data_IF_768083251738
#
_entry.id   IF_768083251738
#
_cell.length_a   1.000
_cell.length_b   1.000
_cell.length_c   1.000
_cell.angle_alpha   90.00
_cell.angle_beta   90.00
_cell.angle_gamma   90.00
#
_symmetry.space_group_name_H-M   'P 1'
#
loop_
_entity.id
_entity.type
_entity.pdbx_description
1 polymer ?
#
# COMPACT_ATOMS: atom_id res chain seq x y z
N UNK A 1 77.71 -40.79 -4.12
CA UNK A 1 77.85 -39.17 -4.54
C UNK A 1 76.02 -39.43 -4.61
N UNK A 2 75.30 -38.74 -3.74
CA UNK A 2 73.76 -38.93 -3.63
C UNK A 2 73.64 -37.28 -4.00
N UNK A 3 72.43 -36.69 -4.66
CA UNK A 3 72.29 -35.38 -5.03
C UNK A 3 70.89 -35.07 -4.41
N UNK A 4 71.06 -34.62 -3.24
CA UNK A 4 69.04 -34.59 -2.93
C UNK A 4 68.97 -32.75 -3.30
N UNK A 5 67.65 -33.49 -4.18
CA UNK A 5 66.78 -32.00 -5.11
C UNK A 5 65.81 -31.83 -3.83
N UNK A 6 65.84 -30.46 -2.96
CA UNK A 6 65.04 -30.39 -3.00
C UNK A 6 64.11 -29.62 -3.33
N UNK A 7 62.85 -30.19 -3.22
CA UNK A 7 61.57 -29.18 -3.62
C UNK A 7 61.21 -28.34 -3.02
N UNK A 8 60.98 -27.20 -3.16
CA UNK A 8 60.35 -26.47 -2.65
C UNK A 8 58.73 -26.07 -3.01
N UNK A 9 57.82 -26.16 -2.59
CA UNK A 9 56.64 -25.98 -2.57
C UNK A 9 55.95 -24.84 -2.61
N UNK A 10 55.93 -23.77 -2.98
CA UNK A 10 55.77 -22.42 -2.81
C UNK A 10 53.34 -22.60 -2.67
N UNK A 11 53.56 -22.14 -1.76
CA UNK A 11 52.42 -22.18 -1.27
C UNK A 11 51.19 -20.51 -1.77
N UNK A 12 50.58 -20.68 -2.74
CA UNK A 12 50.14 -19.22 -3.24
C UNK A 12 48.34 -19.21 -2.28
N UNK A 13 48.80 -18.72 -1.30
CA UNK A 13 47.89 -18.39 -0.22
C UNK A 13 46.73 -16.73 -1.55
N UNK A 14 45.90 -17.10 -2.14
CA UNK A 14 44.89 -16.20 -2.55
C UNK A 14 43.87 -15.58 -1.29
N UNK A 15 44.45 -14.91 -1.15
CA UNK A 15 43.66 -13.76 -0.16
C UNK A 15 42.38 -13.57 -0.72
N UNK A 16 41.06 -13.75 -0.68
CA UNK A 16 40.05 -13.34 -1.42
C UNK A 16 39.69 -12.45 -0.81
N UNK A 17 39.81 -10.76 -0.83
CA UNK A 17 39.19 -9.92 -0.41
C UNK A 17 38.23 -9.75 -0.58
N UNK A 18 37.12 -9.99 0.49
CA UNK A 18 35.23 -9.94 0.27
C UNK A 18 35.58 -8.15 0.19
N UNK A 19 35.45 -7.53 -1.09
CA UNK A 19 35.16 -5.98 -0.87
C UNK A 19 33.70 -6.22 -0.39
N UNK A 20 33.46 -5.58 0.95
CA UNK A 20 32.75 -5.03 1.67
C UNK A 20 32.05 -3.97 1.17
N UNK A 21 31.29 -3.83 0.01
CA UNK A 21 30.63 -2.30 0.19
C UNK A 21 30.13 -1.07 0.71
N UNK A 22 31.04 -0.97 1.32
CA UNK A 22 30.72 0.35 2.20
C UNK A 22 29.63 1.10 1.60
N UNK A 23 28.49 1.26 2.15
CA UNK A 23 27.61 2.12 1.53
C UNK A 23 28.02 3.21 2.08
N UNK A 24 28.23 4.51 1.40
CA UNK A 24 28.65 6.09 1.85
C UNK A 24 27.46 6.88 2.17
N UNK A 25 26.03 5.90 2.33
CA UNK A 25 25.26 6.70 2.71
C UNK A 25 24.56 6.70 4.42
N UNK A 26 24.17 7.55 4.93
CA UNK A 26 24.18 7.68 6.66
C UNK A 26 22.80 7.19 7.00
N UNK A 27 22.07 6.08 7.50
CA UNK A 27 20.93 6.53 7.64
C UNK A 27 20.27 6.68 8.67
N UNK A 28 21.08 7.64 9.34
CA UNK A 28 20.96 9.05 10.41
C UNK A 28 19.92 9.83 9.98
N UNK A 29 18.73 10.44 10.58
CA UNK A 29 17.69 11.31 9.89
C UNK A 29 16.67 10.81 9.32
N UNK A 30 16.54 9.71 8.84
CA UNK A 30 15.39 9.17 8.06
C UNK A 30 14.11 9.23 8.14
N UNK A 31 13.24 9.98 7.18
CA UNK A 31 11.92 10.45 6.84
C UNK A 31 11.37 9.52 5.92
N UNK A 32 9.99 9.62 6.23
CA UNK A 32 8.86 8.85 5.62
C UNK A 32 7.42 9.86 5.19
N UNK A 33 7.39 10.06 3.87
CA UNK A 33 6.45 10.55 3.67
C UNK A 33 4.87 9.90 3.96
N UNK A 34 4.15 9.83 4.34
CA UNK A 34 2.97 9.05 4.08
C UNK A 34 1.88 10.42 3.74
N UNK A 35 1.11 10.04 2.79
CA UNK A 35 0.72 11.06 1.84
C UNK A 35 -0.41 10.71 2.01
N UNK A 36 -1.58 10.42 3.48
CA UNK A 36 -2.50 10.17 3.99
C UNK A 36 -2.84 11.07 5.68
N UNK A 37 -3.33 11.36 5.89
CA UNK A 37 -3.84 11.77 7.41
C UNK A 37 -3.36 10.18 8.16
N UNK A 38 -3.40 10.82 9.24
CA UNK A 38 -2.86 10.21 10.66
C UNK A 38 -4.31 8.78 10.72
N UNK A 39 -3.62 7.60 10.67
CA UNK A 39 -4.28 6.33 10.58
C UNK A 39 -4.65 5.78 9.42
N UNK A 40 -4.39 6.68 8.24
CA UNK A 40 -4.82 6.20 6.85
C UNK A 40 -3.54 5.03 6.63
N UNK A 41 -3.80 4.01 5.45
CA UNK A 41 -2.90 2.89 5.24
C UNK A 41 -1.57 3.59 5.14
N UNK A 42 -1.82 4.26 4.26
CA UNK A 42 0.27 5.00 4.46
C UNK A 42 0.42 5.42 5.59
N UNK A 43 -0.06 5.92 6.01
CA UNK A 43 0.61 6.08 7.77
C UNK A 43 1.18 5.13 8.88
N UNK A 44 0.15 4.08 8.28
CA UNK A 44 0.65 2.71 8.87
C UNK A 44 1.92 2.12 8.17
N UNK A 45 2.08 2.40 6.74
CA UNK A 45 3.21 1.56 6.31
C UNK A 45 4.22 2.26 6.58
N UNK A 46 4.39 3.49 6.57
CA UNK A 46 5.85 4.81 7.32
C UNK A 46 5.55 4.44 8.51
N UNK A 47 5.30 4.04 9.73
CA UNK A 47 5.32 4.06 10.94
C UNK A 47 5.28 2.33 11.47
N UNK A 48 5.06 1.29 10.82
CA UNK A 48 5.27 0.12 11.22
C UNK A 48 6.69 -0.46 10.11
N UNK A 49 6.77 0.06 9.01
CA UNK A 49 8.16 -0.14 8.65
C UNK A 49 8.90 0.33 9.44
N UNK A 50 8.98 2.08 9.94
CA UNK A 50 10.09 2.35 10.19
C UNK A 50 10.34 2.25 11.68
N UNK A 51 9.56 1.85 12.68
CA UNK A 51 9.24 1.10 13.78
C UNK A 51 10.64 -0.05 13.14
N UNK A 52 9.92 -1.15 12.61
CA UNK A 52 10.63 -2.38 12.04
C UNK A 52 12.42 -2.09 11.89
N UNK A 53 12.29 -1.49 10.42
CA UNK A 53 14.04 -0.85 10.62
C UNK A 53 14.72 -0.37 11.63
N UNK A 54 14.11 0.15 12.86
CA UNK A 54 14.90 0.65 14.19
C UNK A 54 14.95 -0.58 14.74
N UNK A 55 13.83 -1.54 15.19
CA UNK A 55 14.49 -2.82 15.78
C UNK A 55 15.28 -3.89 14.98
N UNK A 56 15.37 -3.88 14.06
CA UNK A 56 16.34 -4.37 13.22
C UNK A 56 17.83 -3.55 13.00
N UNK A 57 17.94 -2.71 13.46
CA UNK A 57 19.21 -1.54 13.68
C UNK A 57 19.51 -0.99 12.39
N UNK A 58 18.62 -1.19 11.31
CA UNK A 58 18.60 -0.44 9.74
C UNK A 58 18.80 0.68 10.02
N UNK A 59 18.29 1.63 11.04
CA UNK A 59 18.29 2.94 10.73
C UNK A 59 18.83 3.40 11.99
N UNK A 60 19.55 4.53 12.26
CA UNK A 60 20.23 5.30 13.60
C UNK A 60 19.09 6.12 14.17
N UNK A 61 18.50 5.55 15.29
CA UNK A 61 17.14 6.23 16.29
C UNK A 61 15.62 6.18 15.22
N UNK A 62 14.78 6.45 15.55
CA UNK A 62 13.35 6.72 14.73
C UNK A 62 13.54 7.70 13.40
N UNK A 63 12.66 6.80 12.70
CA UNK A 63 12.06 7.32 11.50
C UNK A 63 10.81 8.01 11.79
N UNK A 64 11.47 9.40 11.12
CA UNK A 64 10.43 11.13 11.10
C UNK A 64 9.38 10.58 9.98
N UNK A 65 8.23 10.60 10.40
CA UNK A 65 6.92 10.49 9.76
C UNK A 65 5.92 11.40 9.82
N UNK A 66 6.26 12.31 8.34
CA UNK A 66 5.23 13.31 7.79
C UNK A 66 3.95 12.71 7.11
N UNK A 67 2.80 13.26 7.95
CA UNK A 67 1.52 12.98 7.64
C UNK A 67 1.24 14.07 6.03
N UNK A 68 1.13 13.79 5.22
CA UNK A 68 1.14 15.24 4.30
C UNK A 68 -0.11 14.53 3.07
N UNK A 69 -1.54 14.71 3.81
CA UNK A 69 -2.77 14.61 2.73
C UNK A 69 -3.05 15.58 1.75
N UNK A 70 -3.65 14.91 0.63
CA UNK A 70 -3.82 16.40 0.21
C UNK A 70 -3.96 15.43 -1.80
N UNK A 71 -4.88 15.79 -2.60
CA UNK A 71 -4.94 15.41 -3.78
C UNK A 71 -5.06 13.80 -4.02
N UNK A 72 -5.27 13.11 -3.10
CA UNK A 72 -5.10 11.59 -2.92
C UNK A 72 -3.56 11.20 -3.37
N UNK A 73 -2.89 11.82 -2.52
CA UNK A 73 -1.04 11.74 -2.39
C UNK A 73 -0.43 12.45 -3.55
N UNK A 74 -0.93 13.38 -4.54
CA UNK A 74 -0.73 14.22 -5.52
C UNK A 74 0.50 15.45 -4.86
N UNK A 75 0.02 15.68 -3.85
CA UNK A 75 0.69 16.96 -2.88
C UNK A 75 2.01 16.38 -2.67
N UNK A 76 1.90 14.92 -2.01
CA UNK A 76 3.22 14.38 -1.30
C UNK A 76 4.10 14.33 -2.50
N UNK A 77 3.75 13.61 -3.80
CA UNK A 77 4.08 13.69 -5.00
C UNK A 77 5.11 14.85 -5.33
N UNK A 78 4.12 15.63 -5.58
CA UNK A 78 4.58 17.32 -6.00
C UNK A 78 5.73 17.68 -5.26
N UNK A 79 5.31 17.43 -3.94
CA UNK A 79 6.21 17.96 -2.77
C UNK A 79 7.84 17.41 -3.07
N UNK A 80 8.25 15.93 -3.41
CA UNK A 80 9.12 15.03 -3.83
C UNK A 80 9.56 15.57 -5.19
N UNK A 81 9.00 15.57 -6.02
CA UNK A 81 9.95 15.68 -7.51
C UNK A 81 9.95 17.02 -7.63
N UNK A 82 9.53 18.08 -7.00
CA UNK A 82 10.04 19.74 -7.77
C UNK A 82 10.59 20.15 -6.71
N UNK A 83 10.95 19.72 -5.03
CA UNK A 83 11.57 20.21 -3.82
C UNK A 83 12.36 19.10 -2.83
N UNK A 84 12.01 17.99 -3.37
CA UNK A 84 12.73 17.11 -2.46
C UNK A 84 13.49 15.99 -3.39
N UNK A 85 14.21 16.28 -4.83
CA UNK A 85 14.29 15.49 -5.66
C UNK A 85 15.26 14.32 -5.29
N UNK A 86 16.40 15.04 -4.23
CA UNK A 86 18.08 14.62 -4.49
C UNK A 86 18.11 14.31 -2.71
N UNK A 87 16.63 13.82 -1.81
CA UNK A 87 16.78 13.84 -0.53
C UNK A 87 17.15 12.32 -0.60
N UNK A 88 17.84 11.46 -0.16
CA UNK A 88 18.94 10.30 0.08
C UNK A 88 18.16 9.85 1.54
N UNK A 89 17.84 10.76 2.43
CA UNK A 89 17.16 10.73 3.33
C UNK A 89 15.70 9.97 3.92
N UNK A 90 14.99 10.29 2.56
CA UNK A 90 13.86 10.34 2.54
C UNK A 90 12.83 8.69 1.70
N UNK A 91 12.17 8.28 1.71
CA UNK A 91 11.43 7.44 1.48
C UNK A 91 9.76 7.78 1.04
N UNK A 92 8.58 7.30 0.23
CA UNK A 92 7.40 7.40 0.83
C UNK A 92 6.39 6.52 0.47
N UNK A 93 5.79 6.40 0.91
CA UNK A 93 4.49 5.06 1.21
C UNK A 93 4.15 5.36 0.37
N UNK A 94 3.74 4.49 -0.46
CA UNK A 94 2.87 4.14 -2.01
C UNK A 94 1.96 3.02 -1.83
N UNK A 95 1.21 3.20 -3.02
CA UNK A 95 -0.09 1.40 -2.78
C UNK A 95 -0.37 1.64 -4.46
N UNK A 96 -1.21 0.95 -4.59
CA UNK A 96 -2.02 0.88 -5.70
C UNK A 96 -3.10 2.06 -5.44
N UNK A 97 -3.32 2.95 -4.73
CA UNK A 97 -4.11 4.25 -4.53
C UNK A 97 -3.14 4.87 -5.47
N UNK A 98 -1.55 5.14 -5.60
CA UNK A 98 -0.72 5.71 -6.08
C UNK A 98 -0.49 5.74 -7.31
N UNK A 99 -0.92 4.21 -7.42
CA UNK A 99 -0.95 3.88 -9.47
C UNK A 99 -1.98 3.79 -9.75
N UNK A 100 -3.20 4.17 -9.15
CA UNK A 100 -4.58 4.37 -10.05
C UNK A 100 -4.50 5.78 -10.51
N UNK A 101 -3.90 7.34 -9.29
CA UNK A 101 -3.89 8.38 -9.30
C UNK A 101 -3.22 8.91 -10.90
N UNK A 102 -1.93 7.95 -10.74
CA UNK A 102 -0.69 8.29 -11.68
C UNK A 102 -1.53 7.77 -13.04
N UNK A 103 -2.19 6.81 -13.18
CA UNK A 103 -3.21 6.14 -14.53
C UNK A 103 -4.35 7.04 -14.76
N UNK A 104 -4.84 7.56 -14.36
CA UNK A 104 -6.22 9.00 -14.34
C UNK A 104 -4.72 10.07 -14.65
N UNK A 105 -4.01 10.69 -14.28
CA UNK A 105 -2.99 11.46 -14.86
C UNK A 105 -3.21 12.61 -14.03
N UNK A 106 -3.92 12.51 -12.07
CA UNK A 106 -4.37 13.00 -11.78
C UNK A 106 -4.00 13.49 -10.54
N UNK A 107 -2.09 13.63 -11.27
CA UNK A 107 -1.06 14.15 -10.30
C UNK A 107 -0.27 15.01 -11.24
N UNK A 108 -1.17 16.37 -11.66
CA UNK A 108 -1.09 17.06 -12.88
C UNK A 108 0.73 17.44 -12.99
N UNK A 109 1.56 17.69 -14.00
CA UNK A 109 2.61 17.62 -14.96
C UNK A 109 3.65 16.45 -13.58
N UNK A 110 2.97 15.55 -13.47
CA UNK A 110 4.00 14.62 -12.48
C UNK A 110 3.86 13.40 -13.21
N UNK A 111 4.29 12.45 -13.69
CA UNK A 111 4.11 11.10 -14.23
C UNK A 111 5.09 10.13 -13.17
N UNK A 112 4.95 8.90 -13.40
CA UNK A 112 5.82 7.50 -12.43
C UNK A 112 7.09 7.52 -13.02
N UNK A 113 7.90 7.78 -13.93
CA UNK A 113 9.13 7.96 -14.31
C UNK A 113 10.39 9.14 -13.72
N UNK A 114 9.45 9.93 -13.08
CA UNK A 114 10.05 11.05 -12.16
C UNK A 114 10.62 10.53 -10.87
N UNK A 115 10.36 9.35 -10.16
CA UNK A 115 10.74 9.05 -8.98
C UNK A 115 11.30 7.41 -9.48
N UNK A 116 11.53 6.72 -7.65
CA UNK A 116 12.47 5.42 -8.05
C UNK A 116 11.55 4.57 -7.28
N UNK A 117 10.88 3.66 -8.21
CA UNK A 117 10.24 2.68 -7.11
C UNK A 117 10.90 1.48 -6.14
N UNK A 118 10.89 1.29 -5.01
CA UNK A 118 11.87 0.94 -3.99
C UNK A 118 11.41 -0.64 -3.32
N UNK A 119 10.54 -0.85 -3.47
CA UNK A 119 10.06 -1.96 -3.36
C UNK A 119 8.69 -1.98 -2.51
N UNK A 120 8.26 -3.60 -2.50
CA UNK A 120 6.96 -3.90 -1.60
C UNK A 120 6.91 -4.35 -0.40
N UNK A 121 6.00 -4.05 0.98
CA UNK A 121 6.09 -4.99 2.14
C UNK A 121 5.35 -5.75 2.28
N UNK A 122 4.15 -5.60 1.44
CA UNK A 122 2.84 -6.68 1.25
C UNK A 122 1.46 -6.17 0.64
N UNK A 123 0.85 -6.62 0.70
CA UNK A 123 -0.61 -6.29 -0.33
C UNK A 123 -1.14 -6.52 1.11
N UNK A 124 -2.50 -5.88 1.04
CA UNK A 124 -3.67 -5.17 2.17
C UNK A 124 -5.31 -5.15 1.04
N UNK A 125 -5.90 -6.02 1.66
CA UNK A 125 -7.00 -6.60 0.93
C UNK A 125 -8.35 -5.30 1.51
N UNK A 126 -8.89 -5.19 0.26
CA UNK A 126 -10.03 -4.17 0.22
C UNK A 126 -10.76 -4.43 1.48
N UNK A 127 -11.72 -4.29 2.28
CA UNK A 127 -12.85 -4.08 3.35
C UNK A 127 -14.00 -3.42 3.24
N UNK A 128 -15.58 -3.70 2.31
CA UNK A 128 -17.02 -2.99 2.83
C UNK A 128 -17.58 -3.46 4.14
N UNK A 129 -16.99 -2.48 5.03
CA UNK A 129 -17.84 -2.53 6.53
C UNK A 129 -19.06 -1.56 6.46
N UNK A 130 -19.85 -2.05 7.12
CA UNK A 130 -20.78 -0.24 7.74
C UNK A 130 -21.16 -0.41 9.62
N UNK A 131 -21.35 0.60 10.01
CA UNK A 131 -21.66 0.62 11.19
C UNK A 131 -22.56 -0.53 12.06
N UNK A 132 -21.84 -1.11 13.00
CA UNK A 132 -22.39 -2.26 14.34
C UNK A 132 -24.07 -3.03 14.11
N UNK A 133 -24.46 -1.65 14.10
CA UNK A 133 -26.42 -1.64 14.21
C UNK A 133 -26.77 -1.36 12.94
N UNK A 134 -26.17 -1.20 11.54
CA UNK A 134 -26.80 -1.30 10.21
C UNK A 134 -27.51 -2.45 9.88
N UNK A 135 -28.77 -2.44 9.36
CA UNK A 135 -29.60 -3.43 9.39
C UNK A 135 -29.37 -4.10 8.28
N UNK A 136 -28.01 -4.67 7.66
CA UNK A 136 -27.46 -5.08 6.58
C UNK A 136 -26.56 -5.95 6.66
N UNK A 137 -26.44 -7.44 6.59
CA UNK A 137 -25.66 -8.22 6.57
C UNK A 137 -24.02 -9.17 6.02
N UNK A 138 -25.01 -8.58 4.84
CA UNK A 138 -23.86 -9.04 3.37
C UNK A 138 -23.76 -7.82 2.69
N UNK A 139 -22.55 -8.16 2.04
CA UNK A 139 -22.26 -6.84 0.90
C UNK A 139 -23.27 -6.92 -0.49
N UNK A 140 -24.13 -8.36 -0.87
CA UNK A 140 -24.97 -8.44 -1.44
C UNK A 140 -26.07 -7.31 -1.32
N UNK A 141 -26.67 -7.78 -0.02
CA UNK A 141 -27.90 -6.71 0.27
C UNK A 141 -27.41 -5.33 0.53
N UNK A 142 -26.21 -4.67 0.88
CA UNK A 142 -25.78 -3.93 0.61
C UNK A 142 -25.89 -2.85 -1.15
N UNK A 143 -25.51 -3.62 -1.70
CA UNK A 143 -25.33 -3.55 -3.38
C UNK A 143 -27.32 -3.51 -3.80
N UNK A 144 -27.90 -4.36 -2.91
CA UNK A 144 -29.02 -4.36 -3.63
C UNK A 144 -29.59 -3.02 -3.08
N UNK A 145 -29.70 -2.40 -1.94
CA UNK A 145 -30.07 -0.83 -1.64
C UNK A 145 -29.45 0.13 -2.57
N UNK A 146 -28.30 -0.07 -2.51
CA UNK A 146 -27.53 0.74 -4.10
C UNK A 146 -28.43 0.66 -4.94
N UNK A 147 -28.25 -0.61 -5.89
CA UNK A 147 -29.29 -0.17 -7.19
C UNK A 147 -30.63 -0.29 -7.22
N UNK A 148 -31.36 -0.59 -6.07
CA UNK A 148 -32.97 0.55 -6.05
C UNK A 148 -32.65 1.76 -5.85
N UNK A 149 -31.76 2.52 -4.99
CA UNK A 149 -31.51 3.90 -4.68
C UNK A 149 -30.34 4.23 -4.56
N UNK A 150 -29.34 4.67 -5.58
CA UNK A 150 -27.97 4.44 -5.48
C UNK A 150 -27.47 6.04 -4.74
N UNK A 151 -28.52 6.76 -4.50
CA UNK A 151 -28.31 8.26 -3.90
C UNK A 151 -28.64 8.01 -2.48
N UNK A 152 -29.37 7.04 -2.15
CA UNK A 152 -29.82 7.10 -0.42
C UNK A 152 -28.27 6.61 0.14
N UNK A 153 -27.86 5.87 -0.12
CA UNK A 153 -26.21 4.91 0.31
C UNK A 153 -25.74 5.80 0.23
N UNK A 154 -24.70 6.47 0.85
CA UNK A 154 -23.02 7.07 0.64
C UNK A 154 -22.21 5.86 1.43
N UNK A 155 -21.16 5.80 0.26
CA UNK A 155 -20.07 5.41 0.63
C UNK A 155 -18.81 6.38 1.21
N UNK A 156 -18.31 5.97 2.44
CA UNK A 156 -17.18 6.44 2.78
C UNK A 156 -15.71 6.20 2.64
N UNK A 157 -14.54 6.46 2.08
CA UNK A 157 -13.23 5.89 1.68
C UNK A 157 -12.16 6.54 1.94
N UNK A 158 -11.08 6.38 1.99
CA UNK A 158 -9.93 6.72 2.21
C UNK A 158 -9.30 7.75 1.47
N UNK A 159 -9.32 7.29 0.00
CA UNK A 159 -9.08 7.50 -0.85
C UNK A 159 -10.11 9.15 -2.18
N UNK A 160 -9.09 9.65 -2.78
CA UNK A 160 -10.07 10.72 -3.57
C UNK A 160 -11.21 10.21 -4.45
N UNK A 161 -12.10 10.76 -5.03
CA UNK A 161 -12.95 10.33 -6.11
C UNK A 161 -12.25 9.71 -7.24
N UNK A 162 -12.63 8.14 -7.35
CA UNK A 162 -12.07 8.16 -8.72
C UNK A 162 -10.75 6.88 -7.94
N UNK A 163 -10.38 7.44 -6.94
CA UNK A 163 -9.01 6.24 -6.59
C UNK A 163 -9.50 5.41 -6.33
N UNK A 164 -8.77 4.28 -5.36
CA UNK A 164 -8.60 3.13 -5.44
C UNK A 164 -9.86 2.34 -4.27
N UNK A 165 -10.20 3.38 -3.38
CA UNK A 165 -11.31 2.50 -2.39
C UNK A 165 -12.79 3.03 -3.39
N UNK A 166 -12.80 3.78 -3.97
CA UNK A 166 -14.13 4.21 -5.03
C UNK A 166 -13.93 3.19 -5.77
N UNK A 167 -12.81 2.45 -6.70
CA UNK A 167 -12.73 1.64 -7.81
C UNK A 167 -13.34 0.46 -6.88
N UNK A 168 -13.01 -0.39 -6.03
CA UNK A 168 -13.27 -1.01 -5.08
C UNK A 168 -14.90 -1.48 -4.70
N UNK A 169 -15.54 -0.11 -4.78
CA UNK A 169 -16.78 -0.49 -4.94
C UNK A 169 -16.93 -0.80 -6.23
N UNK A 170 -16.72 0.71 -7.15
CA UNK A 170 -17.70 0.50 -8.45
C UNK A 170 -17.26 -0.94 -8.81
N UNK A 171 -16.13 -1.81 -8.73
CA UNK A 171 -15.79 -2.88 -9.62
C UNK A 171 -17.07 -4.15 -8.80
N UNK A 172 -17.27 -3.99 -7.74
CA UNK A 172 -18.04 -4.50 -6.64
C UNK A 172 -19.87 -4.49 -7.45
N UNK A 173 -20.30 -3.26 -7.29
CA UNK A 173 -21.33 -2.55 -7.58
C UNK A 173 -21.19 -3.38 -9.44
N UNK A 174 -20.48 -3.66 -10.40
CA UNK A 174 -20.86 -3.86 -11.53
C UNK A 174 -20.70 -5.24 -11.45
N UNK A 175 -19.91 -6.10 -10.85
CA UNK A 175 -19.88 -7.44 -10.60
C UNK A 175 -21.27 -8.06 -10.11
N UNK A 176 -22.27 -7.27 -8.99
CA UNK A 176 -23.45 -7.24 -9.07
C UNK A 176 -24.61 -6.91 -9.81
N UNK A 177 -24.41 -6.31 -11.59
CA UNK A 177 -25.19 -6.26 -12.01
C UNK A 177 -25.85 -4.47 -11.88
N UNK A 178 -25.17 -3.66 -11.41
CA UNK A 178 -25.21 -2.06 -11.39
C UNK A 178 -24.21 -1.64 -12.15
N UNK A 179 -25.28 -1.52 -13.48
CA UNK A 179 -23.95 -0.94 -14.69
C UNK A 179 -23.80 0.61 -14.54
N UNK A 180 -24.50 1.26 -14.51
CA UNK A 180 -24.82 2.66 -13.96
C UNK A 180 -23.99 3.60 -12.79
N UNK A 181 -22.55 2.77 -12.94
CA UNK A 181 -21.51 2.24 -11.58
C UNK A 181 -21.30 4.62 -11.10
N UNK A 182 -21.57 5.45 -12.01
CA UNK A 182 -21.57 6.94 -12.06
C UNK A 182 -22.56 7.23 -11.08
N UNK A 183 -23.64 6.50 -10.79
CA UNK A 183 -24.90 7.21 -9.34
C UNK A 183 -24.48 6.89 -8.31
N UNK A 184 -23.55 5.64 -7.90
CA UNK A 184 -23.22 5.68 -6.82
C UNK A 184 -22.77 6.82 -5.94
N UNK A 185 -23.46 6.77 -4.62
CA UNK A 185 -22.57 8.21 -4.15
C UNK A 185 -21.30 7.54 -3.02
N UNK A 186 -20.20 7.89 -3.63
CA UNK A 186 -18.82 8.14 -2.79
C UNK A 186 -18.79 9.63 -2.44
N UNK A 187 -18.13 9.33 -0.95
CA UNK A 187 -17.23 10.34 -0.08
C UNK A 187 -15.84 10.27 0.34
N UNK A 188 -15.43 11.32 -0.24
CA UNK A 188 -13.63 10.85 -0.18
C UNK A 188 -13.21 11.88 1.33
N UNK A 189 -12.30 10.69 1.71
CA UNK A 189 -11.64 11.82 3.21
C UNK A 189 -9.77 11.54 2.75
N UNK A 190 -9.69 12.11 3.68
CA UNK A 190 -7.69 12.37 3.38
C UNK A 190 -7.39 10.75 4.30
N UNK A 191 -8.17 10.26 4.38
CA UNK A 191 -7.84 8.81 5.36
C UNK A 191 -8.59 7.63 5.75
N UNK A 192 -8.64 6.01 5.58
CA UNK A 192 -9.20 5.78 6.24
C UNK A 192 -10.58 5.76 7.80
N UNK A 193 -9.31 5.98 8.53
CA UNK A 193 -9.58 6.70 9.58
C UNK A 193 -10.40 7.60 9.93
N UNK A 194 -10.38 8.31 9.37
CA UNK A 194 -11.11 9.73 9.20
C UNK A 194 -12.89 8.89 8.38
N UNK A 195 -12.47 8.37 7.39
CA UNK A 195 -13.82 7.70 6.48
C UNK A 195 -14.54 6.87 7.92
N UNK A 196 -13.89 6.22 8.55
CA UNK A 196 -14.48 5.35 9.49
C UNK A 196 -15.44 6.05 10.63
N UNK A 197 -14.67 7.07 10.97
CA UNK A 197 -15.32 7.82 12.06
C UNK A 197 -15.94 8.92 11.63
N UNK A 198 -16.47 9.20 10.47
CA UNK A 198 -17.58 9.53 9.58
C UNK A 198 -18.62 8.44 9.55
N UNK A 199 -18.23 7.03 9.40
CA UNK A 199 -19.26 6.23 9.39
C UNK A 199 -20.31 5.80 10.43
N UNK A 200 -18.80 5.89 11.48
CA UNK A 200 -20.11 5.53 13.28
C UNK A 200 -20.65 7.19 13.50
N UNK A 201 -19.96 8.32 12.77
CA UNK A 201 -20.99 9.58 13.17
C UNK A 201 -22.17 9.88 12.47
N UNK A 202 -23.02 8.66 11.21
CA UNK A 202 -23.54 8.23 10.63
C UNK A 202 -23.71 9.30 9.35
N UNK A 203 -22.53 9.91 8.94
CA UNK A 203 -22.71 11.04 7.57
C UNK A 203 -22.38 9.98 6.72
N UNK A 204 -22.00 8.43 6.32
CA UNK A 204 -22.47 8.16 5.37
C UNK A 204 -22.38 6.58 6.52
N UNK A 205 -22.95 6.08 5.26
CA UNK A 205 -23.74 4.52 5.68
C UNK A 205 -23.20 3.17 5.05
N UNK A 206 -21.91 3.17 4.56
CA UNK A 206 -20.87 2.06 4.58
C UNK A 206 -19.43 2.49 4.24
N UNK A 207 -18.35 1.72 4.86
CA UNK A 207 -16.97 2.26 4.79
C UNK A 207 -16.54 1.37 3.72
N UNK A 208 -15.23 2.22 2.65
CA UNK A 208 -14.65 1.02 1.85
C UNK A 208 -13.54 1.72 1.89
N UNK A 209 -12.10 0.88 1.95
CA UNK A 209 -10.82 1.04 2.70
C UNK A 209 -10.35 -0.04 2.70
N UNK A 210 -9.13 -0.41 3.71
CA UNK A 210 -8.54 -1.44 3.46
C UNK A 210 -8.32 -1.89 4.88
N UNK A 211 -8.21 -3.40 5.42
CA UNK A 211 -8.59 -4.16 6.10
C UNK A 211 -7.03 -3.51 7.88
N UNK A 212 -6.39 -3.07 7.00
CA UNK A 212 -5.70 -2.45 8.41
C UNK A 212 -5.96 -1.68 8.79
N UNK A 213 -6.80 -0.48 8.38
CA UNK A 213 -7.49 0.87 8.79
C UNK A 213 -8.36 0.39 9.54
N UNK A 214 -9.40 -0.72 9.55
CA UNK A 214 -10.03 -0.92 9.89
C UNK A 214 -10.63 -2.22 11.02
N UNK A 215 -9.12 -2.56 11.45
CA UNK A 215 -8.87 -3.53 12.56
C UNK A 215 -9.16 -2.86 13.74
N UNK A 216 -8.96 -1.78 14.27
CA UNK A 216 -8.90 -1.69 15.61
C UNK A 216 -10.22 -0.87 15.93
N UNK A 217 -11.59 -0.63 14.78
CA UNK A 217 -13.04 -0.81 15.02
C UNK A 217 -13.58 -1.81 15.05
N UNK A 218 -13.06 -3.02 13.98
CA UNK A 218 -13.84 -3.93 14.16
C UNK A 218 -13.51 -4.85 15.40
N UNK A 219 -12.08 -4.70 15.82
CA UNK A 219 -11.96 -5.29 17.11
C UNK A 219 -12.93 -4.76 18.64
N UNK A 220 -13.19 -3.94 18.66
CA UNK A 220 -14.11 -2.67 18.96
C UNK A 220 -15.47 -3.53 19.04
N UNK A 221 -15.41 -3.82 18.09
CA UNK A 221 -17.04 -4.01 17.59
C UNK A 221 -18.07 -3.11 17.30
N UNK A 222 -17.48 -1.90 16.83
CA UNK A 222 -17.97 -0.66 16.04
C UNK A 222 -18.45 -0.77 15.29
N UNK A 223 -17.91 -1.73 13.97
CA UNK A 223 -18.33 -1.71 12.76
C UNK A 223 -18.03 -3.19 12.69
N UNK A 224 -19.10 -3.60 11.16
CA UNK A 224 -19.19 -4.71 10.95
C UNK A 224 -18.54 -4.69 9.20
N UNK A 225 -17.77 -6.07 8.84
CA UNK A 225 -17.44 -6.28 7.69
C UNK A 225 -18.25 -7.19 6.83
N UNK A 226 -18.84 -6.29 5.88
CA UNK A 226 -19.97 -6.85 4.92
C UNK A 226 -19.26 -7.75 4.16
N UNK A 227 -18.26 -7.69 3.45
CA UNK A 227 -16.81 -8.56 2.81
C UNK A 227 -15.64 -8.24 2.83
N UNK A 228 -14.28 -8.74 2.88
CA UNK A 228 -13.19 -8.85 2.39
C UNK A 228 -13.03 -9.08 1.38
N UNK A 229 -12.55 -8.13 -0.10
CA UNK A 229 -11.91 -8.28 -1.16
C UNK A 229 -11.09 -8.82 -1.45
N UNK A 230 -10.40 -10.45 -1.04
CA UNK A 230 -9.57 -11.06 -1.09
C UNK A 230 -10.33 -12.47 -1.95
N UNK A 231 -8.93 -13.22 -2.22
CA UNK A 231 -9.51 -14.45 -3.28
C UNK A 231 -10.06 -15.78 -2.11
N UNK A 232 -9.27 -15.66 -0.59
CA UNK A 232 -9.73 -16.49 0.31
C UNK A 232 -9.75 -16.01 1.61
N UNK A 233 -10.78 -16.29 2.43
CA UNK A 233 -10.53 -15.86 3.72
C UNK A 233 -9.07 -15.46 4.43
N UNK A 234 -9.08 -14.42 4.70
CA UNK A 234 -7.83 -14.05 6.09
C UNK A 234 -7.68 -14.79 6.90
N UNK A 235 -6.63 -15.79 7.14
CA UNK A 235 -6.10 -16.87 8.01
C UNK A 235 -5.84 -15.59 9.72
N UNK A 236 -5.71 -16.56 10.51
CA UNK A 236 -5.84 -16.53 11.63
C UNK A 236 -7.38 -15.57 12.53
N UNK A 237 -7.12 -14.37 12.91
CA UNK A 237 -8.54 -13.96 13.75
C UNK A 237 -9.38 -13.06 12.83
N UNK A 238 -9.19 -13.02 11.83
CA UNK A 238 -9.87 -12.46 10.83
C UNK A 238 -10.53 -13.39 10.08
N UNK A 239 -10.76 -14.94 9.87
CA UNK A 239 -11.38 -15.97 9.57
C UNK A 239 -12.98 -16.00 9.50
N UNK A 240 -13.26 -15.43 10.52
CA UNK A 240 -14.44 -15.24 10.20
C UNK A 240 -15.01 -14.29 9.51
N UNK A 241 -14.53 -13.60 8.92
CA UNK A 241 -14.59 -12.45 8.10
C UNK A 241 -15.26 -12.77 6.26
N UNK A 242 -16.25 -12.66 6.06
CA UNK A 242 -16.45 -13.46 4.54
C UNK A 242 -16.09 -12.41 3.37
N UNK A 243 -15.83 -13.27 2.39
CA UNK A 243 -15.23 -12.98 1.52
C UNK A 243 -16.51 -11.91 0.23
N UNK A 244 -15.99 -11.27 -0.57
CA UNK A 244 -17.16 -10.85 -1.81
C UNK A 244 -17.25 -12.12 -2.81
N UNK A 245 -16.10 -12.80 -2.96
CA UNK A 245 -16.20 -13.97 -3.63
C UNK A 245 -17.45 -15.15 -3.23
N UNK A 246 -17.11 -15.73 -1.99
CA UNK A 246 -18.33 -16.52 -1.10
C UNK A 246 -19.49 -16.01 -1.11
N UNK A 247 -20.06 -14.70 -1.42
CA UNK A 247 -21.15 -14.36 -2.13
C UNK A 247 -21.91 -14.27 -2.99
N UNK A 248 -21.01 -14.40 -3.93
CA UNK A 248 -21.27 -14.53 -5.22
C UNK A 248 -20.67 -13.35 -6.14
N UNK A 249 -19.58 -12.44 -5.79
CA UNK A 249 -19.71 -11.31 -6.26
C UNK A 249 -17.82 -11.42 -6.29
N UNK A 250 -17.41 -11.64 -7.69
CA UNK A 250 -15.90 -11.80 -8.01
C UNK A 250 -15.00 -10.80 -8.28
N UNK A 251 -14.93 -10.24 -7.10
CA UNK A 251 -14.16 -8.82 -6.99
C UNK A 251 -12.96 -9.49 -5.95
N UNK A 252 -11.63 -9.31 -6.79
CA UNK A 252 -10.47 -8.72 -6.13
C UNK A 252 -9.68 -7.04 -5.34
N UNK A 253 -9.89 -6.84 -4.15
CA UNK A 253 -9.39 -5.35 -4.13
C UNK A 253 -8.14 -5.46 -3.31
N UNK A 254 -7.15 -5.67 -3.69
CA UNK A 254 -5.56 -5.92 -3.21
C UNK A 254 -5.31 -4.40 -3.44
N UNK A 255 -4.74 -3.80 -2.41
CA UNK A 255 -4.08 -2.73 -2.76
C UNK A 255 -2.31 -2.77 -2.13
N UNK A 256 -1.61 -3.18 -3.02
CA UNK A 256 -0.15 -3.31 -2.72
C UNK A 256 0.69 -2.39 -1.77
N UNK A 257 0.98 -2.45 -0.30
CA UNK A 257 2.10 -1.54 -0.01
C UNK A 257 3.62 -1.66 -0.52
N UNK A 258 4.03 -0.11 -0.43
CA UNK A 258 5.65 -0.45 -0.75
C UNK A 258 5.73 1.06 -0.52
N UNK A 259 6.87 1.71 -1.35
CA UNK A 259 7.58 2.84 -1.69
C UNK A 259 8.01 3.30 -2.53
N UNK A 260 7.97 4.79 -3.01
CA UNK A 260 8.88 5.30 -3.86
C UNK A 260 9.82 6.41 -3.35
N UNK A 261 10.94 6.37 -3.66
CA UNK A 261 12.46 7.54 -3.44
C UNK A 261 11.95 8.64 -4.71
N UNK A 262 12.66 9.65 -4.10
CA UNK A 262 13.71 11.01 -4.69
C UNK A 262 14.09 10.35 -5.87
N UNK A 263 13.62 10.96 -7.15
CA UNK A 263 14.12 10.39 -8.59
C UNK A 263 15.68 10.28 -9.09
N UNK A 264 15.81 11.45 -8.27
CA UNK A 264 17.44 11.74 -8.62
C UNK A 264 18.06 11.44 -7.01
N UNK A 265 17.21 10.35 -6.60
CA UNK A 265 18.50 10.12 -4.73
C UNK A 265 19.98 9.60 -5.81
N UNK A 266 20.75 9.15 -5.06
CA UNK A 266 21.89 8.90 -5.27
C UNK A 266 21.92 6.81 -5.11
N UNK A 267 22.36 6.45 -5.74
CA UNK A 267 22.55 5.21 -6.02
C UNK A 267 23.13 4.22 -5.36
N UNK A 268 23.59 4.78 -3.86
CA UNK A 268 23.52 4.38 -2.73
C UNK A 268 23.09 4.11 -1.95
N UNK A 269 22.31 5.70 -1.59
CA UNK A 269 21.09 5.62 -0.89
C UNK A 269 19.76 5.02 -1.19
N UNK A 270 19.76 4.35 -2.30
CA UNK A 270 19.06 3.83 -2.77
C UNK A 270 18.73 2.30 -3.09
N UNK A 271 20.27 1.93 -3.40
CA UNK A 271 20.46 0.44 -2.84
C UNK A 271 20.71 0.21 -1.11
N UNK A 272 20.77 1.10 -0.82
CA UNK A 272 20.43 1.20 0.83
C UNK A 272 19.20 0.49 1.28
N UNK A 273 18.34 1.65 0.97
CA UNK A 273 16.86 1.57 1.29
C UNK A 273 16.12 0.38 0.46
N UNK A 274 16.80 -0.33 -0.84
CA UNK A 274 15.95 -1.13 -1.26
C UNK A 274 16.45 -2.59 -0.12
N UNK A 275 17.80 -2.59 -0.60
CA UNK A 275 18.24 -3.81 0.79
C UNK A 275 17.58 -3.72 2.08
N UNK A 276 17.00 -2.72 2.86
CA UNK A 276 16.31 -2.69 4.47
C UNK A 276 15.41 -2.48 4.07
N UNK A 277 14.15 -2.40 3.04
CA UNK A 277 13.35 -2.54 3.02
C UNK A 277 12.94 -4.43 2.83
N UNK A 278 13.76 -4.90 1.57
CA UNK A 278 13.97 -6.21 1.71
C UNK A 278 14.17 -6.91 3.07
N UNK A 279 15.39 -6.62 3.73
CA UNK A 279 15.13 -7.09 4.95
C UNK A 279 14.02 -7.27 5.93
N UNK A 280 13.73 -6.12 6.18
CA UNK A 280 12.24 -5.73 6.90
C UNK A 280 11.16 -6.27 6.30
N UNK A 281 10.61 -6.74 4.56
CA UNK A 281 9.78 -7.97 4.53
C UNK A 281 10.16 -9.61 4.85
N UNK A 282 11.50 -9.51 5.06
CA UNK A 282 12.43 -11.05 5.06
C UNK A 282 11.72 -11.28 6.43
N UNK A 283 12.06 -10.40 7.25
CA UNK A 283 12.30 -10.14 9.09
C UNK A 283 10.95 -11.01 9.85
N UNK A 284 11.04 -11.71 10.97
CA UNK A 284 10.27 -12.18 11.89
C UNK A 284 9.36 -11.08 12.39
N UNK A 285 9.77 -9.38 12.82
CA UNK A 285 9.50 -8.61 13.03
C UNK A 285 8.24 -8.84 12.04
N UNK A 286 8.68 -8.11 10.90
CA UNK A 286 7.26 -7.68 9.66
C UNK A 286 5.80 -8.88 9.32
N UNK A 287 6.51 -10.63 9.37
CA UNK A 287 5.74 -11.27 9.36
C UNK A 287 4.73 -11.43 10.51
N UNK A 288 5.05 -10.78 11.82
CA UNK A 288 4.28 -11.09 12.69
C UNK A 288 2.99 -9.45 12.87
N UNK A 289 3.50 -8.15 12.05
CA UNK A 289 3.14 -7.51 11.54
C UNK A 289 2.06 -7.70 10.66
N UNK A 290 2.73 -8.30 9.94
CA UNK A 290 1.70 -8.82 8.71
C UNK A 290 0.70 -10.09 8.95
N UNK A 291 0.93 -11.08 9.99
CA UNK A 291 0.12 -11.75 10.32
C UNK A 291 -1.40 -10.49 11.28
N UNK A 292 -0.64 -10.09 12.22
CA UNK A 292 -1.73 -9.15 12.94
C UNK A 292 -2.32 -8.14 12.08
N UNK A 293 -2.26 -7.35 11.48
CA UNK A 293 -2.34 -6.27 9.57
C UNK A 293 -3.47 -7.15 9.31
N UNK A 294 -3.73 -8.11 8.77
CA UNK A 294 -4.05 -9.11 7.80
C UNK A 294 -3.83 -8.47 6.20
N UNK A 295 -2.78 -8.20 6.14
CA UNK A 295 -1.27 -7.97 5.11
C UNK A 295 -1.05 -9.45 4.30
N UNK A 296 -1.32 -9.77 3.43
CA UNK A 296 -0.86 -10.65 2.71
C UNK A 296 0.61 -10.47 1.74
N UNK A 297 1.00 -11.90 2.28
CA UNK A 297 2.62 -11.80 0.86
C UNK A 297 2.42 -11.11 -0.30
N UNK A 298 3.33 -9.93 -0.30
CA UNK A 298 3.92 -9.68 -1.77
C UNK A 298 5.29 -9.27 -1.40
N UNK A 299 6.63 -9.72 -2.26
CA UNK A 299 7.61 -9.22 -2.11
C UNK A 299 8.15 -8.88 -3.62
N UNK A 300 8.25 -7.81 -4.25
CA UNK A 300 8.57 -6.93 -5.01
C UNK A 300 9.75 -6.46 -4.68
N UNK A 301 10.97 -5.86 -5.68
CA UNK A 301 12.01 -5.04 -5.13
C UNK A 301 12.81 -4.75 -6.61
N UNK A 302 13.44 -3.22 -6.59
CA UNK A 302 13.78 -2.72 -7.50
C UNK A 302 13.36 -2.93 -8.91
N UNK A 303 13.72 -3.23 -10.19
CA UNK A 303 13.33 -3.49 -11.33
C UNK A 303 11.89 -4.51 -11.52
N UNK A 304 11.80 -5.33 -10.60
CA UNK A 304 10.83 -6.31 -10.62
C UNK A 304 9.53 -5.78 -9.92
N UNK A 305 9.59 -4.27 -8.85
CA UNK A 305 8.84 -3.51 -8.91
C UNK A 305 8.49 -2.64 -10.06
N UNK A 306 9.54 -1.70 -9.85
CA UNK A 306 9.24 -0.87 -11.15
C UNK A 306 8.25 -2.04 -12.20
N UNK A 307 8.45 -2.70 -12.89
CA UNK A 307 7.48 -3.45 -14.23
C UNK A 307 6.38 -3.67 -13.47
N UNK A 308 5.88 -4.16 -12.39
CA UNK A 308 4.83 -4.28 -11.50
C UNK A 308 3.89 -3.18 -11.30
N UNK A 309 4.88 -1.63 -10.91
CA UNK A 309 3.84 -0.40 -11.22
C UNK A 309 3.21 -0.11 -12.59
N UNK A 310 4.64 -0.19 -13.76
CA UNK A 310 4.22 0.04 -14.88
C UNK A 310 2.90 -0.83 -15.33
N UNK A 311 2.79 -2.00 -14.99
CA UNK A 311 1.71 -2.80 -15.52
C UNK A 311 0.56 -2.43 -14.83
N UNK A 312 0.77 -2.45 -13.42
CA UNK A 312 -0.47 -2.01 -12.73
C UNK A 312 -0.98 -0.53 -13.36
N UNK A 313 -0.46 0.54 -13.90
CA UNK A 313 -0.87 1.84 -14.00
C UNK A 313 -1.74 1.53 -15.41
N UNK A 314 -1.16 0.69 -16.51
CA UNK A 314 -1.45 0.38 -17.69
C UNK A 314 -3.15 -0.60 -17.04
N UNK A 315 -2.89 -1.27 -16.67
CA UNK A 315 -4.70 -2.30 -16.20
C UNK A 315 -5.40 -1.49 -15.65
N UNK A 316 -5.08 -0.31 -14.93
CA UNK A 316 -6.07 0.85 -14.14
C UNK A 316 -6.13 1.69 -15.03
N UNK A 317 -5.23 2.19 -15.93
CA UNK A 317 -5.94 3.21 -16.76
C UNK A 317 -6.91 2.45 -17.76
N UNK A 318 -6.49 1.54 -18.79
CA UNK A 318 -7.93 0.64 -18.92
C UNK A 318 -9.14 0.33 -18.20
N UNK A 319 -9.09 0.01 -17.44
CA UNK A 319 -10.06 -0.12 -16.34
C UNK A 319 -10.89 0.84 -15.96
N UNK A 320 -10.49 2.12 -15.82
CA UNK A 320 -10.75 3.61 -15.47
C UNK A 320 -12.02 4.19 -16.73
N UNK A 321 -10.97 3.61 -18.08
CA UNK A 321 -11.71 4.07 -19.03
C UNK A 321 -13.19 3.13 -19.42
N UNK A 322 -12.83 1.70 -18.96
CA UNK A 322 -14.30 1.08 -19.07
C UNK A 322 -15.26 1.27 -18.45
N UNK A 323 -14.97 1.75 -17.25
CA UNK A 323 -15.90 2.23 -16.52
C UNK A 323 -16.67 3.80 -15.89
N UNK A 324 -16.02 4.45 -17.29
CA UNK A 324 -16.18 5.95 -17.43
C UNK A 324 -15.50 6.86 -16.50
N UNK A 325 -14.62 6.75 -15.62
CA UNK A 325 -13.98 7.38 -14.97
C UNK A 325 -13.25 8.27 -15.72
N UNK A 326 -12.26 8.05 -16.87
CA UNK A 326 -11.74 8.95 -17.33
C UNK A 326 -12.17 8.54 -18.89
N UNK A 327 -11.14 9.36 -19.91
CA UNK A 327 -12.24 9.54 -21.32
C UNK A 327 -10.74 8.64 -22.30
#
# INVERSE_FOLDING_TARGET
>A
MLKFISKITLALSVLMFSTVSSFSFDPSNTKCIAPANAGGGWDFTCRAVGKTLQDLGLINGSMEVTNMAGGGGGKAFAEVVNKRNTDDSLIVAASSATATRLAQKQYPGNDMSQVRWLGTVGADYGVIAVAKDYPINTLGGLLQQIKDNPRKISIGGGSAVGGWDHLKVLLAAKEYGIYDVKKIKYVSFDGGGDAVTQLLGGKVQAFTGDLSEAIGFVEAGDIRVLAVLSPDRIPGKFSSMPTAREQGINVIGANWRGFYTPGKMSDDAYNYWAGAVKKVYDSAEWKKTMASSGLAPLDLTGKAFQSFVTKSVGDIEKLSKEIGLIK
#
